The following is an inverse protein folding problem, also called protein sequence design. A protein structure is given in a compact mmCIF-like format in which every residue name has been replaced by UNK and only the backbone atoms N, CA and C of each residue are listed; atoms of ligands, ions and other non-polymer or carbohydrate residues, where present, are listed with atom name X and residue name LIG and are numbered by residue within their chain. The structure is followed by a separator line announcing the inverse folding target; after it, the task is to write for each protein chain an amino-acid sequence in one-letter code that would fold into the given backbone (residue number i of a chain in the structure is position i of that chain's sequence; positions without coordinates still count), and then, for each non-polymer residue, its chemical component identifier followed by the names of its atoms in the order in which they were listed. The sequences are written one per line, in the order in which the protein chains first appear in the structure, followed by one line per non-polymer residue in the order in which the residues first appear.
data_IF_620287012449
#
_entry.id   IF_620287012449
#
_cell.length_a   1.000
_cell.length_b   1.000
_cell.length_c   1.000
_cell.angle_alpha   90.00
_cell.angle_beta   90.00
_cell.angle_gamma   90.00
#
_symmetry.space_group_name_H-M   'P 1'
#
loop_
_entity.id
_entity.type
_entity.pdbx_description
1 polymer ?
#
# COMPACT_ATOMS: atom_id res chain seq x y z
N UNK A 1 -9.15 -34.00 32.70
CA UNK A 1 -7.95 -34.04 32.48
C UNK A 1 -7.61 -34.58 31.51
N UNK A 2 -8.01 -34.51 29.71
CA UNK A 2 -7.53 -34.87 29.08
C UNK A 2 -6.27 -34.00 28.16
N UNK A 3 -5.34 -34.91 28.04
CA UNK A 3 -4.03 -34.03 27.84
C UNK A 3 -3.77 -34.70 26.28
N UNK A 4 -4.70 -33.48 25.21
CA UNK A 4 -4.13 -33.82 24.04
C UNK A 4 -3.16 -33.74 23.60
N UNK A 5 -2.27 -34.81 22.84
CA UNK A 5 -1.15 -35.40 22.34
C UNK A 5 -0.74 -34.38 20.91
N UNK A 6 0.02 -33.83 21.55
CA UNK A 6 0.62 -32.24 20.23
C UNK A 6 1.49 -33.55 19.49
N UNK A 7 1.36 -33.57 18.36
CA UNK A 7 2.51 -34.54 17.33
C UNK A 7 2.57 -33.12 16.32
N UNK A 8 4.06 -32.81 16.43
CA UNK A 8 4.82 -32.24 15.21
C UNK A 8 4.77 -32.76 14.10
N UNK A 9 3.58 -31.81 13.37
CA UNK A 9 3.95 -32.17 11.37
C UNK A 9 5.15 -32.02 11.05
N UNK A 10 5.78 -33.29 10.26
CA UNK A 10 6.80 -32.89 9.91
C UNK A 10 7.04 -31.57 8.92
N UNK A 11 7.69 -30.70 9.57
CA UNK A 11 8.09 -29.75 8.64
C UNK A 11 8.73 -30.51 6.84
N UNK A 12 8.00 -29.99 5.90
CA UNK A 12 8.04 -29.86 4.80
C UNK A 12 8.58 -28.74 3.89
N UNK A 13 8.91 -28.68 3.30
CA UNK A 13 9.84 -27.03 2.72
C UNK A 13 11.05 -26.36 3.20
N UNK A 14 12.09 -26.87 3.18
CA UNK A 14 13.69 -26.47 2.78
C UNK A 14 13.24 -26.03 1.20
N UNK A 15 12.68 -25.34 1.09
CA UNK A 15 12.42 -24.72 -0.62
C UNK A 15 14.33 -23.95 -0.19
N UNK A 16 15.11 -24.15 -1.02
CA UNK A 16 16.38 -23.28 -1.01
C UNK A 16 15.69 -22.04 -1.76
N UNK A 17 15.52 -20.86 -0.62
CA UNK A 17 15.65 -19.80 -1.22
C UNK A 17 17.35 -19.33 -1.65
N UNK A 18 16.81 -19.28 -3.62
CA UNK A 18 17.36 -18.48 -4.25
C UNK A 18 17.78 -17.05 -3.66
N UNK A 19 18.66 -16.74 -2.83
CA UNK A 19 18.72 -15.36 -2.67
C UNK A 19 18.55 -14.55 -4.04
N UNK A 20 17.33 -13.76 -3.74
CA UNK A 20 16.95 -12.86 -4.82
C UNK A 20 17.68 -11.34 -4.49
N UNK A 21 18.29 -11.12 -5.56
CA UNK A 21 18.73 -9.72 -5.37
C UNK A 21 17.67 -8.73 -5.99
N UNK A 22 17.47 -8.04 -4.90
CA UNK A 22 16.38 -6.97 -5.10
C UNK A 22 17.10 -5.86 -5.56
N UNK A 23 16.09 -4.98 -6.46
CA UNK A 23 16.59 -3.99 -6.57
C UNK A 23 15.63 -2.42 -6.60
N UNK A 24 15.83 -1.67 -7.07
CA UNK A 24 14.95 -0.78 -7.68
C UNK A 24 13.32 -0.57 -8.38
N UNK A 25 14.11 -1.64 -9.57
CA UNK A 25 13.37 -2.58 -10.44
C UNK A 25 12.39 -3.72 -9.98
N UNK A 26 12.62 -4.10 -8.62
CA UNK A 26 12.02 -5.71 -8.02
C UNK A 26 10.50 -5.27 -7.93
N UNK A 27 10.14 -6.07 -8.33
CA UNK A 27 8.03 -6.05 -8.11
C UNK A 27 7.78 -7.21 -7.43
N UNK A 28 6.75 -7.27 -6.80
CA UNK A 28 5.99 -8.92 -6.22
C UNK A 28 4.87 -8.65 -6.84
N UNK A 29 4.14 -9.62 -6.66
CA UNK A 29 2.89 -10.23 -7.49
C UNK A 29 1.99 -10.10 -6.43
N UNK A 30 0.75 -9.27 -6.69
CA UNK A 30 -0.62 -9.09 -5.73
C UNK A 30 -1.20 -10.44 -6.71
N UNK A 31 -2.40 -10.59 -5.85
CA UNK A 31 -3.17 -11.44 -5.89
C UNK A 31 -4.14 -11.14 -6.82
N UNK A 32 -4.19 -10.69 -8.12
CA UNK A 32 -4.91 -9.92 -9.00
C UNK A 32 -3.57 -10.31 -9.80
N UNK A 33 -2.63 -10.67 -9.94
CA UNK A 33 -1.76 -11.08 -11.17
C UNK A 33 -0.90 -9.53 -11.13
N UNK A 34 -0.94 -8.17 -10.69
CA UNK A 34 -0.28 -7.43 -11.12
C UNK A 34 0.84 -7.30 -10.16
N UNK A 35 1.11 -6.48 -10.43
CA UNK A 35 2.78 -6.42 -10.18
C UNK A 35 3.44 -4.57 -9.17
N UNK A 36 3.06 -4.88 -7.91
CA UNK A 36 3.84 -4.04 -7.14
C UNK A 36 5.24 -3.68 -6.47
N UNK A 37 5.95 -2.23 -7.27
CA UNK A 37 7.27 -1.94 -6.55
C UNK A 37 7.32 -2.85 -4.99
N UNK A 38 8.51 -3.06 -5.10
CA UNK A 38 9.49 -3.26 -3.44
C UNK A 38 9.03 -2.41 -2.63
N UNK A 39 9.40 -1.23 -3.35
CA UNK A 39 10.37 0.57 -2.57
C UNK A 39 9.11 1.44 -2.84
N UNK A 40 8.38 2.40 -2.43
CA UNK A 40 7.37 3.21 -2.79
C UNK A 40 7.96 4.26 -1.56
N UNK A 41 7.44 5.97 -2.20
CA UNK A 41 7.61 7.00 -1.65
C UNK A 41 5.84 6.91 -0.72
N UNK A 42 6.39 7.10 0.60
CA UNK A 42 5.13 7.44 1.28
C UNK A 42 4.89 9.34 1.51
N UNK A 43 3.62 9.78 1.02
CA UNK A 43 3.55 11.51 0.98
C UNK A 43 2.84 12.30 2.21
N UNK A 44 2.76 11.00 3.19
CA UNK A 44 2.23 11.82 4.53
C UNK A 44 3.12 13.07 5.05
N UNK A 45 2.25 14.12 5.29
CA UNK A 45 2.80 15.44 5.35
C UNK A 45 3.27 15.71 4.73
N UNK A 46 3.66 15.61 3.31
CA UNK A 46 3.93 16.91 2.44
C UNK A 46 2.62 17.80 1.79
N UNK A 47 2.83 18.68 1.61
CA UNK A 47 2.01 19.53 1.79
C UNK A 47 2.13 20.46 0.25
N UNK A 48 1.41 20.98 -0.90
CA UNK A 48 1.45 22.07 -1.86
C UNK A 48 2.79 21.14 -2.49
N UNK A 49 3.59 22.55 -2.57
CA UNK A 49 5.16 22.63 -3.32
C UNK A 49 5.56 21.20 -2.79
N UNK A 50 6.18 20.86 -1.41
CA UNK A 50 6.79 19.63 -0.79
C UNK A 50 6.46 18.63 -1.17
N UNK A 51 5.34 18.21 -1.72
CA UNK A 51 4.26 16.72 -1.96
C UNK A 51 5.03 16.84 -3.51
N UNK A 52 5.02 18.03 -4.18
CA UNK A 52 5.12 17.80 -5.33
C UNK A 52 6.36 17.53 -5.94
N UNK A 53 7.40 18.14 -5.10
CA UNK A 53 8.92 18.16 -5.36
C UNK A 53 9.58 16.48 -4.69
N UNK A 54 8.69 16.41 -3.72
CA UNK A 54 9.34 15.02 -2.92
C UNK A 54 8.98 13.24 -4.08
N UNK A 55 7.63 14.05 -4.85
CA UNK A 55 7.27 12.97 -5.70
C UNK A 55 8.28 13.45 -6.92
N UNK A 56 9.01 14.00 -7.30
CA UNK A 56 9.81 14.60 -8.82
C UNK A 56 10.80 13.86 -8.38
N UNK A 57 11.34 14.26 -6.65
CA UNK A 57 12.90 13.87 -6.33
C UNK A 57 12.82 12.20 -6.12
N UNK A 58 12.20 11.56 -5.66
CA UNK A 58 11.54 10.21 -5.69
C UNK A 58 11.41 9.63 -7.23
N UNK A 59 10.72 10.07 -8.16
CA UNK A 59 10.63 9.42 -9.25
C UNK A 59 12.23 9.55 -10.11
N UNK A 60 13.10 10.87 -9.81
CA UNK A 60 14.08 10.81 -10.27
C UNK A 60 15.34 9.86 -9.89
N UNK A 61 15.24 9.91 -8.41
CA UNK A 61 15.99 8.85 -8.06
C UNK A 61 15.26 6.94 -7.89
N UNK A 62 14.87 7.11 -8.77
CA UNK A 62 14.16 5.79 -9.44
C UNK A 62 12.99 4.92 -8.95
N UNK A 63 12.29 5.53 -8.01
CA UNK A 63 11.46 5.10 -7.68
C UNK A 63 10.12 5.40 -8.43
N UNK A 64 9.55 4.46 -9.00
CA UNK A 64 7.88 3.63 -9.02
C UNK A 64 6.59 3.64 -8.33
N UNK A 65 6.84 3.43 -7.15
CA UNK A 65 5.68 3.35 -6.40
C UNK A 65 5.43 4.89 -5.95
N UNK A 66 4.11 6.07 -5.79
CA UNK A 66 3.99 6.58 -4.94
C UNK A 66 3.00 6.49 -4.27
N UNK A 67 2.87 6.71 -2.98
CA UNK A 67 1.37 6.39 -1.99
C UNK A 67 1.28 7.78 -1.68
N UNK A 68 -0.26 7.87 -1.76
CA UNK A 68 -0.65 9.04 -1.03
C UNK A 68 -2.16 8.70 -0.28
N UNK A 69 -2.94 9.34 -0.11
CA UNK A 69 -4.12 9.82 0.92
C UNK A 69 -4.96 10.89 0.56
N UNK A 70 -6.37 10.65 0.20
CA UNK A 70 -7.71 11.61 0.62
C UNK A 70 -7.33 12.19 1.94
N UNK A 71 -6.81 11.97 2.90
CA UNK A 71 -6.42 12.11 4.27
C UNK A 71 -5.07 13.71 3.98
N UNK A 72 -4.47 13.28 3.31
CA UNK A 72 -3.48 13.84 2.78
C UNK A 72 -3.41 14.88 1.88
N UNK A 73 -4.66 15.60 1.84
CA UNK A 73 -5.03 16.60 0.31
C UNK A 73 -3.82 16.86 -0.35
N UNK A 74 -3.13 16.08 -0.76
CA UNK A 74 -2.14 16.13 -1.90
C UNK A 74 -1.99 15.75 -2.94
N UNK A 75 -3.09 14.88 -3.00
CA UNK A 75 -3.24 13.69 -4.62
C UNK A 75 -3.06 14.58 -5.56
N UNK A 76 -3.86 15.66 -6.07
CA UNK A 76 -3.42 16.62 -6.88
C UNK A 76 -1.74 17.19 -7.19
N UNK A 77 -1.02 17.14 -6.13
CA UNK A 77 0.41 17.31 -6.30
C UNK A 77 0.90 16.52 -6.68
N UNK A 78 0.82 15.03 -6.38
CA UNK A 78 0.81 13.74 -6.79
C UNK A 78 0.98 13.92 -8.16
N UNK A 79 -0.55 13.22 -8.60
CA UNK A 79 -0.80 13.56 -9.63
C UNK A 79 0.20 14.59 -10.82
N UNK A 80 0.07 15.84 -10.55
CA UNK A 80 0.79 16.55 -11.37
C UNK A 80 2.16 16.61 -11.85
N UNK A 81 3.41 16.21 -10.24
CA UNK A 81 4.35 15.60 -10.82
C UNK A 81 4.61 14.35 -11.62
N UNK A 82 3.71 12.93 -11.26
CA UNK A 82 4.20 12.08 -11.70
C UNK A 82 3.75 12.50 -13.50
N UNK A 83 2.82 13.40 -13.98
CA UNK A 83 2.14 13.64 -15.81
C UNK A 83 3.44 14.20 -15.93
N UNK A 84 4.00 15.35 -15.04
CA UNK A 84 5.38 16.31 -15.41
C UNK A 84 6.49 15.14 -15.92
N UNK A 85 6.92 14.29 -15.02
CA UNK A 85 7.73 13.09 -14.82
C UNK A 85 7.73 12.65 -16.18
N UNK A 86 6.54 12.46 -16.26
CA UNK A 86 6.52 11.05 -17.40
C UNK A 86 6.26 11.88 -18.63
N UNK A 87 6.22 12.95 -18.83
CA UNK A 87 5.87 13.99 -20.05
C UNK A 87 7.39 14.27 -20.33
N UNK A 88 7.80 14.73 -19.73
CA UNK A 88 10.03 14.91 -19.46
C UNK A 88 10.49 14.08 -19.80
N UNK A 89 10.64 12.71 -19.13
CA UNK A 89 11.00 11.45 -19.77
C UNK A 89 10.50 10.47 -20.73
N UNK A 90 9.60 11.14 -21.67
CA UNK A 90 8.99 10.44 -22.07
C UNK A 90 8.23 8.86 -21.93
N UNK A 91 8.11 8.90 -20.51
CA UNK A 91 7.64 7.25 -20.62
C UNK A 91 6.05 7.28 -20.20
N UNK A 92 5.43 6.17 -20.63
CA UNK A 92 4.08 6.32 -20.25
C UNK A 92 3.29 6.11 -19.02
N UNK A 93 2.23 6.64 -18.91
CA UNK A 93 1.70 7.01 -17.36
C UNK A 93 1.90 5.49 -16.57
N UNK A 94 1.36 4.33 -17.26
CA UNK A 94 1.72 3.14 -17.13
C UNK A 94 2.69 2.44 -16.18
N UNK A 95 3.90 3.29 -16.18
CA UNK A 95 5.15 2.79 -15.59
C UNK A 95 5.50 3.53 -14.00
N UNK A 96 4.53 4.26 -13.64
CA UNK A 96 4.26 4.53 -12.44
C UNK A 96 3.41 4.01 -11.76
N UNK A 97 3.40 3.53 -10.40
CA UNK A 97 2.21 2.99 -9.84
C UNK A 97 1.62 4.25 -8.75
N UNK A 98 0.53 3.69 -8.84
CA UNK A 98 0.02 5.12 -7.96
C UNK A 98 -0.97 4.45 -7.11
N UNK A 99 -0.79 4.80 -5.32
CA UNK A 99 -1.32 4.25 -4.15
C UNK A 99 -2.14 5.33 -3.65
N UNK A 100 -3.38 5.85 -3.78
CA UNK A 100 -4.28 6.28 -2.67
C UNK A 100 -5.23 5.46 -1.46
N UNK A 101 -5.85 6.16 -1.10
CA UNK A 101 -6.82 5.35 0.36
C UNK A 101 -8.13 6.56 0.43
N UNK A 102 -9.00 5.80 0.74
CA UNK A 102 -10.45 6.76 1.10
C UNK A 102 -9.98 6.89 2.64
N UNK A 103 -10.71 8.28 2.65
CA UNK A 103 -10.62 9.45 4.02
C UNK A 103 -11.40 7.58 4.74
N UNK A 104 -12.88 7.68 4.59
CA UNK A 104 -13.97 7.14 5.98
C UNK A 104 -14.20 6.31 5.30
N UNK A 105 -14.69 5.26 6.21
CA UNK A 105 -16.50 4.27 5.31
C UNK A 105 -17.61 4.74 5.65
N UNK A 106 -17.91 5.60 4.85
CA UNK A 106 -19.51 6.27 5.24
C UNK A 106 -20.13 6.27 4.41
N UNK A 107 -20.13 4.88 3.63
CA UNK A 107 -21.31 4.26 2.45
C UNK A 107 -21.33 4.10 1.80
N UNK A 108 -22.26 3.24 0.69
CA UNK A 108 -21.54 3.54 -1.06
C UNK A 108 -21.62 4.65 -1.86
N UNK A 109 -22.97 5.28 -1.33
CA UNK A 109 -23.10 6.87 -2.27
C UNK A 109 -21.69 7.32 -2.09
N UNK A 110 -21.22 7.59 -0.73
CA UNK A 110 -20.26 8.89 -0.47
C UNK A 110 -19.07 8.27 -0.72
N UNK A 111 -18.80 6.96 -0.76
CA UNK A 111 -17.56 6.43 -1.77
C UNK A 111 -17.36 6.70 -2.98
N UNK A 112 -18.67 6.58 -3.63
CA UNK A 112 -18.29 6.21 -5.31
C UNK A 112 -17.92 7.78 -5.29
N UNK A 113 -18.43 9.55 -4.92
CA UNK A 113 -18.24 10.17 -4.77
C UNK A 113 -16.68 10.56 -4.37
N UNK A 114 -16.46 10.19 -3.34
CA UNK A 114 -14.71 10.11 -2.79
C UNK A 114 -13.84 9.55 -4.12
N UNK A 115 -14.04 8.21 -4.60
CA UNK A 115 -13.19 7.52 -5.58
C UNK A 115 -13.03 8.21 -7.05
N UNK A 116 -14.54 9.02 -7.39
CA UNK A 116 -14.62 9.73 -8.69
C UNK A 116 -13.48 11.19 -8.29
N UNK A 117 -13.86 12.01 -6.90
CA UNK A 117 -12.96 12.83 -6.72
C UNK A 117 -11.51 12.84 -6.60
N UNK A 118 -10.96 11.31 -6.27
CA UNK A 118 -9.62 11.06 -6.10
C UNK A 118 -8.76 11.02 -7.05
N UNK A 119 -9.82 10.32 -8.03
CA UNK A 119 -9.25 10.09 -9.74
C UNK A 119 -9.03 11.28 -10.43
N UNK A 120 -10.45 12.63 -10.19
CA UNK A 120 -10.53 13.86 -11.06
C UNK A 120 -9.26 14.52 -10.24
N UNK A 121 -8.36 14.61 -9.06
CA UNK A 121 -8.01 15.07 -8.18
C UNK A 121 -6.31 14.84 -8.76
N UNK A 122 -6.25 13.97 -8.91
CA UNK A 122 -5.14 12.92 -9.45
C UNK A 122 -4.71 13.17 -10.50
N UNK A 123 -5.59 13.41 -11.42
CA UNK A 123 -5.84 13.82 -12.93
C UNK A 123 -5.05 12.39 -13.98
N UNK A 124 -4.92 11.14 -13.25
CA UNK A 124 -4.01 10.04 -13.58
C UNK A 124 -4.86 8.92 -14.64
N UNK A 125 -6.66 9.50 -14.93
CA UNK A 125 -7.37 8.63 -15.39
C UNK A 125 -7.52 7.34 -14.90
N UNK A 126 -6.40 6.72 -13.83
CA UNK A 126 -6.83 5.65 -13.46
C UNK A 126 -6.15 5.51 -12.13
N UNK A 127 -6.44 4.14 -11.16
CA UNK A 127 -5.37 4.38 -9.58
C UNK A 127 -5.10 2.85 -9.88
N UNK A 128 -3.75 2.56 -9.18
CA UNK A 128 -2.89 1.86 -9.53
C UNK A 128 -3.64 0.41 -8.52
N UNK A 129 -3.60 1.19 -7.18
CA UNK A 129 -4.07 0.47 -5.97
C UNK A 129 -4.90 1.92 -5.35
N UNK A 130 -6.20 0.73 -4.87
CA UNK A 130 -7.16 1.87 -4.07
C UNK A 130 -7.57 1.15 -2.57
N UNK A 131 -7.18 2.08 -1.19
CA UNK A 131 -7.28 1.13 0.03
C UNK A 131 -8.28 1.83 0.81
N UNK A 132 -9.39 0.67 1.49
CA UNK A 132 -9.68 1.66 2.72
C UNK A 132 -8.41 2.04 3.54
N UNK A 133 -8.26 2.90 4.04
CA UNK A 133 -6.98 3.72 4.81
C UNK A 133 -7.30 2.96 6.21
N UNK A 134 -8.18 3.11 6.71
CA UNK A 134 -8.73 2.06 8.35
C UNK A 134 -10.01 1.71 8.68
N UNK A 135 -10.26 0.91 9.33
CA UNK A 135 -11.46 0.08 9.34
C UNK A 135 -12.81 0.99 10.18
N UNK A 136 -11.81 2.32 10.35
CA UNK A 136 -13.51 3.35 10.79
C UNK A 136 -14.74 3.89 9.53
N UNK A 137 -15.73 3.38 10.77
CA UNK A 137 -17.29 3.53 10.44
C UNK A 137 -17.87 2.52 10.30
N UNK A 138 -17.69 1.29 11.54
CA UNK A 138 -18.60 0.03 11.53
C UNK A 138 -18.70 -1.08 10.37
N UNK A 139 -19.44 -2.05 10.90
CA UNK A 139 -19.27 -2.71 10.07
C UNK A 139 -20.33 -2.67 8.95
N UNK A 140 -21.24 -2.08 8.54
CA UNK A 140 -22.29 -2.32 7.70
C UNK A 140 -21.36 -1.05 7.17
N UNK A 141 -21.25 0.12 7.63
CA UNK A 141 -20.36 1.20 6.32
C UNK A 141 -19.03 0.64 5.66
N UNK A 142 -18.32 -0.62 6.39
CA UNK A 142 -17.29 -1.03 5.90
C UNK A 142 -17.81 -1.78 4.42
N UNK A 143 -18.62 -2.54 5.04
CA UNK A 143 -19.04 -3.51 3.89
C UNK A 143 -19.69 -2.49 2.19
N UNK A 144 -20.56 -1.66 3.03
CA UNK A 144 -21.08 -0.71 1.60
C UNK A 144 -19.86 -0.13 1.14
N UNK A 145 -18.69 0.15 1.46
CA UNK A 145 -17.61 1.15 1.02
C UNK A 145 -16.91 0.05 0.53
N UNK A 146 -16.67 -0.94 0.85
CA UNK A 146 -16.05 -2.29 -0.09
C UNK A 146 -16.48 -2.35 -1.22
N UNK A 147 -18.01 -2.95 -0.63
CA UNK A 147 -18.99 -2.99 -2.51
C UNK A 147 -18.34 -1.69 -3.43
N UNK A 148 -18.55 -0.40 -3.37
CA UNK A 148 -18.17 0.90 -4.07
C UNK A 148 -16.94 0.49 -4.48
N UNK A 149 -16.27 0.11 -3.60
CA UNK A 149 -14.77 -0.14 -4.22
C UNK A 149 -14.60 -1.20 -5.52
N UNK A 150 -15.54 -2.36 -4.89
CA UNK A 150 -15.36 -3.74 -5.88
C UNK A 150 -16.13 -2.79 -7.11
N UNK A 151 -17.01 -2.18 -7.19
CA UNK A 151 -17.43 -1.60 -9.07
C UNK A 151 -16.87 -0.83 -9.29
N UNK A 152 -15.83 -0.01 -8.52
CA UNK A 152 -15.02 0.75 -9.25
C UNK A 152 -13.89 0.15 -9.82
N UNK A 153 -13.36 -0.94 -9.42
CA UNK A 153 -12.74 -1.90 -9.87
C UNK A 153 -12.97 -2.77 -11.20
N UNK A 154 -14.25 -3.38 -10.80
CA UNK A 154 -14.65 -3.98 -11.86
C UNK A 154 -14.62 -3.04 -13.70
N UNK A 155 -15.23 -1.46 -13.67
CA UNK A 155 -15.63 -0.27 -14.00
C UNK A 155 -13.55 -0.01 -14.53
N UNK A 156 -12.90 -1.01 -13.75
CA UNK A 156 -11.66 -0.59 -14.12
C UNK A 156 -10.85 0.70 -14.07
N UNK A 157 -11.87 1.32 -13.30
CA UNK A 157 -10.85 2.50 -12.57
C UNK A 157 -10.24 2.47 -11.67
N UNK A 158 -10.14 1.39 -11.13
CA UNK A 158 -9.62 1.06 -9.78
C UNK A 158 -8.83 -0.24 -10.48
N UNK A 159 -7.26 0.03 -10.48
CA UNK A 159 -6.52 -1.46 -11.12
C UNK A 159 -6.52 -2.74 -9.71
N UNK A 160 -6.06 -2.01 -9.19
CA UNK A 160 -6.48 -3.37 -7.98
C UNK A 160 -7.10 -2.32 -6.74
N UNK A 161 -7.22 -3.38 -5.85
CA UNK A 161 -8.34 -2.88 -4.47
C UNK A 161 -7.37 -3.95 -3.25
N UNK A 162 -7.62 -2.60 -2.40
CA UNK A 162 -6.94 -3.53 -0.80
C UNK A 162 -7.42 -2.54 -0.14
N UNK A 163 -6.79 -2.87 1.50
CA UNK A 163 -7.07 -2.06 2.94
C UNK A 163 -5.82 -2.01 3.65
N UNK A 164 -5.71 -0.99 4.35
CA UNK A 164 -5.07 -0.57 5.10
C UNK A 164 -5.37 -0.69 6.90
N UNK A 165 -4.18 -1.29 7.63
CA UNK A 165 -4.68 -1.39 9.06
C UNK A 165 -5.83 -1.93 9.65
N UNK A 166 -6.31 -3.17 8.52
CA UNK A 166 -7.38 -3.75 9.44
C UNK A 166 -6.96 -4.91 10.42
N UNK A 167 -7.28 -4.97 11.64
CA UNK A 167 -7.09 -6.01 12.65
C UNK A 167 -8.08 -7.34 11.65
N UNK A 168 -7.64 -8.84 12.48
CA UNK A 168 -8.41 -9.72 12.15
C UNK A 168 -9.68 -10.02 12.18
N UNK A 169 -10.63 -9.30 12.80
CA UNK A 169 -12.05 -9.61 12.94
C UNK A 169 -13.14 -8.31 12.04
N UNK A 170 -12.04 -7.37 11.22
CA UNK A 170 -12.45 -7.25 10.13
C UNK A 170 -12.58 -7.38 8.66
N UNK A 171 -11.07 -7.94 8.82
CA UNK A 171 -10.81 -9.33 7.77
C UNK A 171 -12.27 -10.39 7.36
N UNK A 172 -12.52 -11.25 8.67
CA UNK A 172 -13.47 -12.00 8.80
C UNK A 172 -14.48 -11.18 8.18
N UNK A 173 -15.14 -9.74 8.42
CA UNK A 173 -16.26 -8.99 8.01
C UNK A 173 -16.32 -9.40 6.24
N UNK A 174 -14.87 -8.57 5.54
CA UNK A 174 -14.96 -8.78 4.23
C UNK A 174 -15.36 -10.40 3.60
N UNK A 175 -14.19 -11.64 4.53
CA UNK A 175 -14.18 -12.97 3.95
C UNK A 175 -16.06 -13.13 3.64
N UNK A 176 -16.83 -12.65 4.68
CA UNK A 176 -18.29 -13.36 4.79
C UNK A 176 -18.69 -12.65 4.10
N UNK A 177 -18.13 -11.31 3.38
CA UNK A 177 -18.95 -10.66 2.40
C UNK A 177 -19.48 -11.27 0.99
N UNK A 178 -18.49 -12.21 0.80
CA UNK A 178 -18.83 -13.16 -0.40
C UNK A 178 -18.45 -12.24 -1.54
N UNK A 179 -18.05 -10.92 -1.06
CA UNK A 179 -17.12 -9.81 -2.08
C UNK A 179 -15.84 -10.31 -2.66
N UNK A 180 -14.90 -9.82 -3.80
CA UNK A 180 -13.55 -9.51 -3.82
C UNK A 180 -12.81 -9.39 -3.00
N UNK A 181 -11.54 -10.19 -2.29
CA UNK A 181 -11.01 -10.31 -1.39
C UNK A 181 -9.81 -9.18 -1.31
N UNK A 182 -9.39 -7.99 -0.80
CA UNK A 182 -8.15 -7.16 -0.85
C UNK A 182 -6.90 -8.16 -1.48
N UNK A 183 -6.42 -7.71 -2.26
CA UNK A 183 -5.14 -8.28 -2.81
C UNK A 183 -3.89 -7.94 -1.85
N UNK A 184 -4.07 -7.06 -0.93
CA UNK A 184 -2.68 -6.56 -0.23
C UNK A 184 -2.73 -7.05 1.18
N UNK A 185 -2.31 -8.53 1.35
CA UNK A 185 -2.02 -9.38 2.52
C UNK A 185 -1.05 -10.11 2.36
N UNK A 186 -0.22 -9.83 1.48
CA UNK A 186 1.10 -10.81 1.08
C UNK A 186 1.93 -10.02 0.95
N UNK A 187 3.37 -9.88 1.71
CA UNK A 187 4.45 -9.41 1.25
C UNK A 187 4.53 -7.91 2.17
N UNK A 188 5.53 -7.59 2.37
CA UNK A 188 5.77 -5.83 2.70
C UNK A 188 6.83 -5.45 1.60
N UNK A 189 5.98 -4.48 1.50
CA UNK A 189 6.82 -3.31 0.21
C UNK A 189 6.59 -2.30 1.73
N UNK A 190 7.87 -1.47 1.30
CA UNK A 190 8.37 -0.59 2.02
C UNK A 190 8.30 0.76 1.57
N UNK A 191 7.31 1.69 2.38
CA UNK A 191 6.87 3.17 1.95
C UNK A 191 7.66 4.10 2.61
N UNK A 192 8.84 4.10 2.76
CA UNK A 192 9.52 5.65 3.76
C UNK A 192 8.90 6.13 3.21
N UNK A 193 8.40 7.50 4.29
CA UNK A 193 8.49 8.95 4.22
C UNK A 193 9.80 9.54 4.41
N UNK A 194 9.60 10.64 3.63
CA UNK A 194 10.46 11.43 3.61
C UNK A 194 9.96 13.69 2.53
N UNK A 195 10.48 14.22 3.43
CA UNK A 195 10.44 15.90 2.91
C UNK A 195 11.83 16.21 2.34
N UNK A 196 12.71 15.36 2.82
CA UNK A 196 14.31 15.56 2.42
C UNK A 196 14.89 15.05 1.49
N UNK A 197 15.24 15.62 -0.01
CA UNK A 197 15.78 15.55 -1.28
C UNK A 197 16.77 14.05 -0.33
N UNK A 198 17.90 14.63 -0.46
CA UNK A 198 19.31 13.49 0.62
C UNK A 198 18.38 12.16 1.23
N UNK A 199 17.28 12.43 1.80
CA UNK A 199 16.96 11.15 2.38
C UNK A 199 15.97 10.41 1.57
N UNK A 200 15.65 10.60 0.96
CA UNK A 200 14.37 10.16 0.00
C UNK A 200 15.46 9.13 -1.02
N UNK A 201 16.39 10.09 -1.64
CA UNK A 201 17.98 9.43 -2.61
C UNK A 201 18.50 8.49 -1.32
N UNK A 202 18.79 8.77 -0.37
CA UNK A 202 19.69 7.58 0.47
C UNK A 202 18.89 6.41 0.85
N UNK A 203 17.19 6.35 0.93
CA UNK A 203 16.46 5.47 1.12
C UNK A 203 16.57 4.38 -0.18
N UNK A 204 16.84 4.52 -1.37
CA UNK A 204 17.19 3.95 -2.35
C UNK A 204 18.35 3.39 -2.60
N UNK A 205 19.43 3.30 -1.64
CA UNK A 205 20.93 2.57 -1.56
C UNK A 205 20.68 1.84 -0.16
N UNK A 206 19.61 0.73 -0.67
CA UNK A 206 19.39 -0.48 0.50
C UNK A 206 19.62 -1.87 -0.66
N UNK A 207 20.13 -1.74 -1.16
CA UNK A 207 20.13 -3.32 -2.23
C UNK A 207 21.33 -3.95 -2.72
N UNK A 208 22.29 -3.22 -1.75
CA UNK A 208 23.58 -3.68 -2.52
C UNK A 208 24.24 -4.29 -0.84
N UNK A 209 23.32 -4.64 -0.12
CA UNK A 209 23.31 -5.79 1.02
C UNK A 209 22.34 -6.42 1.26
N UNK A 210 22.52 -7.43 2.50
CA UNK A 210 21.25 -8.12 2.41
C UNK A 210 21.91 -8.67 4.38
N UNK A 211 20.80 -8.67 4.99
CA UNK A 211 20.87 -9.09 6.31
C UNK A 211 21.18 -10.59 6.45
N UNK A 212 22.55 -11.19 7.65
CA UNK A 212 21.71 -12.42 7.89
C UNK A 212 21.38 -12.77 8.29
N UNK A 213 20.74 -14.61 8.38
CA UNK A 213 19.88 -14.78 9.31
C UNK A 213 20.14 -14.23 11.01
N UNK A 214 21.10 -14.42 11.33
CA UNK A 214 21.82 -14.08 12.79
C UNK A 214 21.32 -12.30 12.78
N UNK A 215 21.65 -11.35 12.00
CA UNK A 215 21.36 -10.33 12.14
C UNK A 215 19.76 -9.77 11.87
N UNK A 216 18.87 -10.36 11.20
CA UNK A 216 17.14 -10.74 10.83
C UNK A 216 16.32 -11.42 12.59
N UNK A 217 17.34 -12.24 13.16
CA UNK A 217 16.71 -12.75 14.49
C UNK A 217 16.95 -11.49 15.57
N UNK A 218 17.80 -11.03 15.74
CA UNK A 218 18.28 -10.02 16.58
C UNK A 218 17.27 -8.91 16.14
N UNK A 219 17.21 -8.62 15.23
CA UNK A 219 16.24 -7.61 14.61
C UNK A 219 14.54 -7.92 15.35
N UNK A 220 14.18 -9.17 15.17
CA UNK A 220 12.65 -9.50 15.53
C UNK A 220 12.61 -10.33 16.71
N UNK A 221 14.19 -9.83 17.55
CA UNK A 221 14.33 -9.93 19.57
C UNK A 221 13.41 -8.58 19.58
N UNK A 222 13.60 -7.43 18.91
CA UNK A 222 13.45 -6.18 19.66
C UNK A 222 12.00 -6.01 19.64
N UNK A 223 10.77 -6.66 19.02
CA UNK A 223 9.33 -7.05 18.65
C UNK A 223 9.25 -6.85 20.49
N UNK A 224 8.49 -5.23 21.07
CA UNK A 224 7.43 -5.17 22.08
C UNK A 224 6.67 -5.29 22.49
N UNK A 225 5.89 -5.33 21.16
CA UNK A 225 3.93 -5.44 20.41
C UNK A 225 3.85 -3.61 20.71
N UNK A 226 5.04 -2.61 21.11
CA UNK A 226 4.42 -1.28 20.73
C UNK A 226 3.88 -0.34 19.75
N UNK A 227 2.43 -0.07 19.97
CA UNK A 227 1.64 0.67 18.31
C UNK A 227 2.35 2.32 19.10
N UNK A 228 2.33 2.57 18.37
CA UNK A 228 3.52 3.94 17.99
C UNK A 228 2.53 5.17 17.21
N UNK A 229 1.53 4.70 16.47
CA UNK A 229 0.27 5.53 16.43
C UNK A 229 -0.55 4.82 16.43
N UNK A 230 -2.23 4.78 16.36
CA UNK A 230 -3.35 4.31 16.37
C UNK A 230 -3.28 2.33 16.34
N UNK A 231 -3.89 1.97 17.04
CA UNK A 231 -4.77 0.75 16.76
C UNK A 231 -5.96 0.54 16.56
N UNK A 232 -5.85 -0.23 15.48
CA UNK A 232 -7.50 -0.63 14.63
C UNK A 232 -7.84 -1.90 15.61
N UNK A 233 -7.33 -2.54 16.28
CA UNK A 233 -8.03 -3.69 17.02
C UNK A 233 -9.24 -3.57 17.53
N UNK A 234 -9.27 -2.83 18.01
CA UNK A 234 -10.58 -2.82 18.92
C UNK A 234 -11.78 -1.10 18.48
N UNK A 235 -11.41 -1.23 17.08
CA UNK A 235 -12.24 -0.05 16.12
C UNK A 235 -13.03 -0.69 15.57
N UNK A 236 -15.03 -0.33 15.76
CA UNK A 236 -15.96 -1.05 16.17
C UNK A 236 -16.42 -1.32 13.88
#
# INVERSE_FOLDING_TARGET
MIRALYTPTPARFLNEKMATTLSMQTKVKLRDNREIPVLGLGTYELDGDDAYRGVIWALEAGYRHIDSAEWYENEQECGRAILDFCKRENIPRSEIFYTTKLKYNNGYENVKQSIERSIKLCGLDYIDLYLIHGPIGGPQMRLESWRAICDYHKDGKLKSIGISTFGVRHMRELINSGLPLPVVHQGYVAIPKSSRQARIVSNTNIFDFELSELEMNELDSLDEGLVTDWDPTDCP
#
